data_IF_508223329560
#
_entry.id   IF_508223329560
#
_cell.length_a   1.000
_cell.length_b   1.000
_cell.length_c   1.000
_cell.angle_alpha   90.00
_cell.angle_beta   90.00
_cell.angle_gamma   90.00
#
_symmetry.space_group_name_H-M   'P 1'
#
loop_
_entity.id
_entity.type
_entity.pdbx_description
1 polymer ?
#
# COMPACT_ATOMS: atom_id res chain seq x y z
N UNK A 1 48.58 -0.88 29.90
CA UNK A 1 47.36 -1.81 29.99
C UNK A 1 46.34 -1.48 28.94
N UNK A 2 46.64 -1.80 27.64
CA UNK A 2 45.16 -1.10 26.85
C UNK A 2 44.05 -1.75 27.04
N UNK A 3 42.63 -1.24 27.41
CA UNK A 3 41.65 -1.92 27.71
C UNK A 3 40.99 -1.69 25.98
N UNK A 4 40.64 -2.22 25.63
CA UNK A 4 39.88 -2.98 24.24
C UNK A 4 38.70 -2.97 24.62
N UNK A 5 37.88 -1.62 23.96
CA UNK A 5 36.79 -1.34 23.93
C UNK A 5 36.11 -2.42 22.69
N UNK A 6 35.41 -3.84 22.85
CA UNK A 6 34.87 -4.52 22.19
C UNK A 6 33.13 -3.88 21.68
N UNK A 7 33.18 -2.86 20.40
CA UNK A 7 32.53 -2.46 19.87
C UNK A 7 30.92 -2.87 19.63
N UNK A 8 30.27 -3.79 19.90
CA UNK A 8 29.20 -4.40 19.49
C UNK A 8 28.22 -3.61 18.66
N UNK A 9 28.79 -3.82 17.23
CA UNK A 9 27.87 -3.70 16.28
C UNK A 9 26.81 -4.48 15.97
N UNK A 10 25.72 -3.82 16.91
CA UNK A 10 24.24 -4.54 16.76
C UNK A 10 23.98 -4.06 15.04
N UNK A 11 23.90 -5.09 14.51
CA UNK A 11 23.87 -5.14 12.88
C UNK A 11 21.86 -4.73 12.94
N UNK A 12 21.55 -3.51 13.21
CA UNK A 12 20.35 -3.21 12.76
C UNK A 12 20.14 -4.05 11.98
N UNK A 13 18.78 -4.64 11.37
CA UNK A 13 18.30 -5.66 10.66
C UNK A 13 17.32 -5.00 9.48
N UNK A 14 18.61 -3.77 9.03
CA UNK A 14 18.31 -3.70 7.02
C UNK A 14 18.79 -5.05 6.41
N UNK A 15 18.20 -6.02 5.94
CA UNK A 15 18.96 -6.86 5.16
C UNK A 15 18.41 -6.17 3.56
N UNK A 16 20.27 -6.16 3.80
CA UNK A 16 20.41 -5.68 1.97
C UNK A 16 19.74 -6.65 1.41
N UNK A 17 19.50 -6.16 0.41
CA UNK A 17 18.51 -7.30 -0.79
C UNK A 17 19.61 -8.06 -0.92
N UNK A 18 19.95 -9.34 -0.99
CA UNK A 18 20.57 -10.40 -0.89
C UNK A 18 20.76 -10.59 -2.48
N UNK A 19 21.90 -10.41 -2.86
CA UNK A 19 22.14 -10.41 -4.46
C UNK A 19 21.79 -12.19 -4.49
N UNK A 20 20.73 -12.00 -5.77
CA UNK A 20 20.27 -13.12 -6.12
C UNK A 20 18.90 -13.66 -5.25
N UNK A 21 18.30 -12.79 -4.95
CA UNK A 21 16.63 -13.13 -4.61
C UNK A 21 15.65 -13.03 -5.98
N UNK A 22 14.86 -14.15 -5.65
CA UNK A 22 13.94 -14.05 -6.67
C UNK A 22 12.93 -13.30 -6.93
N UNK A 23 12.58 -12.41 -7.94
CA UNK A 23 11.40 -11.65 -8.27
C UNK A 23 9.93 -12.76 -7.79
N UNK A 24 9.27 -12.35 -7.25
CA UNK A 24 7.79 -12.98 -7.24
C UNK A 24 6.88 -11.85 -8.09
N UNK A 25 6.17 -12.60 -9.26
CA UNK A 25 5.21 -12.30 -9.58
C UNK A 25 3.52 -12.90 -9.45
N UNK A 26 2.50 -12.07 -9.34
CA UNK A 26 1.45 -13.18 -9.10
C UNK A 26 0.65 -13.38 -10.50
N UNK A 27 0.00 -14.36 -10.54
CA UNK A 27 -0.83 -14.73 -11.93
C UNK A 27 -1.81 -15.68 -11.83
N UNK A 28 -2.87 -15.76 -10.83
CA UNK A 28 -4.10 -16.36 -10.19
C UNK A 28 -4.60 -16.76 -11.49
N UNK A 29 -4.90 -18.25 -11.31
CA UNK A 29 -5.50 -19.18 -12.64
C UNK A 29 -4.96 -18.49 -13.87
N UNK A 30 -3.76 -18.80 -13.61
CA UNK A 30 -2.98 -18.42 -15.23
C UNK A 30 -2.44 -19.73 -15.81
N UNK A 31 -3.19 -19.70 -17.16
CA UNK A 31 -2.37 -20.81 -18.27
C UNK A 31 -1.35 -21.27 -18.05
N UNK A 32 -0.34 -22.26 -18.51
CA UNK A 32 1.31 -22.19 -18.69
C UNK A 32 2.05 -21.02 -19.74
N UNK A 33 1.02 -20.53 -20.60
CA UNK A 33 1.54 -19.51 -22.04
C UNK A 33 1.45 -18.58 -20.86
N UNK A 34 0.95 -18.22 -19.86
CA UNK A 34 0.56 -16.69 -19.41
C UNK A 34 1.96 -16.75 -18.52
N UNK A 35 1.88 -18.07 -17.74
CA UNK A 35 2.89 -17.50 -16.81
C UNK A 35 3.78 -17.16 -17.31
N UNK A 36 4.13 -18.40 -18.02
CA UNK A 36 5.65 -18.14 -18.99
C UNK A 36 5.71 -16.93 -19.46
N UNK A 37 4.46 -15.99 -20.14
CA UNK A 37 4.73 -14.52 -20.43
C UNK A 37 5.17 -14.03 -19.39
N UNK A 38 4.48 -14.32 -18.57
CA UNK A 38 4.70 -13.07 -16.99
C UNK A 38 6.27 -12.77 -16.66
N UNK A 39 6.44 -14.07 -16.72
CA UNK A 39 8.38 -14.45 -16.12
C UNK A 39 8.61 -13.58 -16.91
N UNK A 40 9.16 -13.50 -18.09
CA UNK A 40 9.43 -12.83 -19.31
C UNK A 40 9.34 -11.12 -18.69
N UNK A 41 8.28 -10.83 -19.13
CA UNK A 41 7.93 -9.37 -19.46
C UNK A 41 8.77 -8.87 -17.69
N UNK A 42 8.63 -9.63 -16.52
CA UNK A 42 8.79 -9.00 -15.63
C UNK A 42 10.79 -8.85 -15.17
N UNK A 43 11.28 -9.05 -16.02
CA UNK A 43 13.04 -9.28 -16.11
C UNK A 43 13.88 -8.17 -16.87
N UNK A 44 14.37 -7.63 -15.74
CA UNK A 44 15.74 -6.70 -15.80
C UNK A 44 16.73 -7.16 -16.35
N UNK A 45 17.75 -6.16 -16.74
CA UNK A 45 19.43 -7.29 -16.56
C UNK A 45 20.23 -7.90 -14.98
N UNK A 46 19.40 -7.49 -13.64
CA UNK A 46 19.61 -7.68 -12.51
C UNK A 46 18.62 -8.76 -12.34
N UNK A 47 17.67 -9.53 -13.21
CA UNK A 47 16.65 -10.08 -12.86
C UNK A 47 17.51 -11.68 -12.80
N UNK A 48 17.73 -12.49 -12.06
CA UNK A 48 18.39 -13.77 -12.49
C UNK A 48 17.17 -15.21 -12.38
N UNK A 49 16.27 -15.03 -11.74
CA UNK A 49 14.94 -15.96 -11.61
C UNK A 49 13.78 -15.13 -11.13
N UNK A 50 12.69 -15.57 -11.89
CA UNK A 50 11.46 -15.03 -11.55
C UNK A 50 10.41 -16.15 -11.02
N UNK A 51 9.54 -16.00 -9.73
CA UNK A 51 8.80 -17.11 -9.40
C UNK A 51 7.20 -16.75 -9.43
N UNK A 52 6.50 -17.45 -10.17
CA UNK A 52 5.21 -17.02 -11.11
C UNK A 52 4.06 -17.65 -10.14
N UNK A 53 3.83 -16.99 -8.79
CA UNK A 53 2.45 -17.44 -8.10
C UNK A 53 1.37 -17.39 -8.46
N UNK A 54 0.29 -18.86 -7.93
CA UNK A 54 -1.13 -18.63 -7.60
C UNK A 54 -1.59 -18.34 -6.24
N UNK A 55 -1.76 -17.26 -6.07
CA UNK A 55 -1.91 -16.96 -4.58
C UNK A 55 -3.20 -17.62 -3.77
N UNK A 56 -4.39 -18.45 -4.80
CA UNK A 56 -5.77 -18.76 -4.70
C UNK A 56 -5.26 -20.26 -4.83
N UNK A 57 -4.34 -20.56 -5.56
CA UNK A 57 -4.47 -22.10 -5.12
C UNK A 57 -3.12 -22.75 -4.77
N UNK A 58 -2.38 -21.60 -4.14
CA UNK A 58 -0.83 -21.84 -3.39
C UNK A 58 -0.17 -22.67 -4.21
N UNK A 59 -0.30 -22.35 -5.30
CA UNK A 59 1.14 -22.89 -6.39
C UNK A 59 1.80 -21.45 -7.15
N UNK A 60 3.09 -22.04 -6.94
CA UNK A 60 4.50 -21.60 -7.65
C UNK A 60 4.98 -22.28 -8.48
N UNK A 61 5.53 -21.44 -9.90
CA UNK A 61 6.45 -21.89 -10.63
C UNK A 61 7.81 -21.02 -10.70
N UNK A 62 8.46 -21.70 -10.59
CA UNK A 62 10.44 -20.88 -10.92
C UNK A 62 10.71 -20.28 -12.47
N UNK A 63 11.16 -19.27 -12.50
CA UNK A 63 11.75 -19.45 -13.99
C UNK A 63 13.42 -18.91 -14.40
N UNK A 64 14.37 -19.75 -14.48
CA UNK A 64 15.61 -18.80 -14.63
C UNK A 64 15.61 -18.25 -15.68
N UNK A 65 16.21 -17.19 -15.34
CA UNK A 65 16.16 -16.14 -16.74
C UNK A 65 17.13 -15.28 -17.07
N UNK A 66 17.16 -15.26 -18.47
CA UNK A 66 18.76 -15.15 -19.18
C UNK A 66 18.35 -13.99 -19.79
N UNK A 67 18.46 -12.39 -19.56
CA UNK A 67 18.70 -11.21 -20.05
C UNK A 67 20.18 -10.88 -21.19
N UNK A 68 19.98 -10.99 -22.48
CA UNK A 68 21.30 -10.53 -23.08
C UNK A 68 20.65 -9.07 -23.89
N UNK A 69 21.32 -8.31 -24.67
CA UNK A 69 20.97 -7.34 -25.12
C UNK A 69 21.21 -7.80 -26.97
N UNK A 70 20.71 -6.81 -27.90
CA UNK A 70 20.72 -8.02 -29.38
C UNK A 70 21.75 -6.68 -29.65
N UNK A 71 22.16 -6.95 -30.83
CA UNK A 71 23.62 -5.73 -31.97
C UNK A 71 22.72 -4.34 -31.96
N UNK A 72 21.46 -4.40 -31.65
CA UNK A 72 20.96 -2.57 -31.50
C UNK A 72 20.82 -2.01 -29.95
N UNK A 73 20.93 -3.06 -29.04
CA UNK A 73 20.93 -2.57 -27.71
C UNK A 73 19.46 -2.99 -27.19
N UNK A 74 18.75 -3.89 -27.88
CA UNK A 74 17.67 -4.12 -27.74
C UNK A 74 17.69 -5.41 -26.73
N UNK A 75 17.02 -5.63 -25.53
CA UNK A 75 16.70 -6.68 -24.99
C UNK A 75 15.98 -7.47 -25.13
N UNK A 76 16.61 -8.93 -25.58
CA UNK A 76 16.52 -10.38 -25.40
C UNK A 76 16.12 -11.04 -24.42
N UNK A 77 15.15 -11.33 -23.85
CA UNK A 77 14.19 -12.55 -22.80
C UNK A 77 13.96 -13.67 -23.41
N UNK A 78 14.85 -14.68 -22.53
CA UNK A 78 14.59 -16.16 -22.69
C UNK A 78 14.37 -16.58 -20.94
N UNK A 79 13.57 -17.78 -20.86
CA UNK A 79 13.35 -18.23 -19.52
C UNK A 79 12.75 -19.46 -19.39
N UNK A 80 13.32 -20.13 -18.49
CA UNK A 80 13.30 -21.86 -18.61
C UNK A 80 13.00 -22.11 -17.22
N UNK A 81 11.97 -23.22 -17.02
CA UNK A 81 11.26 -23.43 -15.66
C UNK A 81 12.74 -24.20 -15.01
N UNK A 82 12.54 -24.17 -13.55
CA UNK A 82 13.65 -24.79 -12.66
C UNK A 82 13.05 -25.14 -11.71
N UNK A 83 13.39 -25.86 -10.58
CA UNK A 83 12.75 -26.35 -9.62
C UNK A 83 13.03 -25.10 -8.43
N UNK A 84 12.20 -24.89 -7.52
CA UNK A 84 12.59 -24.02 -6.12
C UNK A 84 13.21 -24.89 -5.23
N UNK A 85 14.05 -23.98 -4.61
CA UNK A 85 15.16 -24.78 -3.49
C UNK A 85 14.07 -24.74 -2.33
N UNK A 86 14.64 -25.68 -1.20
CA UNK A 86 14.01 -25.55 -0.04
C UNK A 86 13.73 -24.16 0.56
N UNK A 87 14.76 -23.39 0.50
CA UNK A 87 14.68 -21.87 1.38
C UNK A 87 13.74 -20.89 0.06
N UNK A 88 13.40 -21.54 -0.91
CA UNK A 88 12.62 -20.55 -1.80
C UNK A 88 11.31 -21.21 -1.08
N UNK A 89 11.06 -22.24 -1.18
CA UNK A 89 10.03 -23.04 -0.71
C UNK A 89 9.13 -22.25 0.66
N UNK A 90 9.88 -22.60 1.28
CA UNK A 90 9.85 -22.28 2.89
C UNK A 90 9.21 -20.42 2.72
N UNK A 91 10.34 -19.83 1.92
CA UNK A 91 9.85 -18.13 2.10
C UNK A 91 8.71 -17.68 1.44
N UNK A 92 8.09 -19.10 0.28
CA UNK A 92 6.93 -18.89 -0.45
C UNK A 92 5.59 -19.37 0.65
N UNK A 93 5.83 -20.25 1.96
CA UNK A 93 4.89 -20.51 2.13
C UNK A 93 4.99 -19.92 3.38
N UNK A 94 5.99 -18.62 4.22
CA UNK A 94 5.70 -17.53 4.80
C UNK A 94 4.66 -16.64 3.80
N UNK A 95 4.96 -16.23 2.29
CA UNK A 95 4.06 -15.31 1.92
C UNK A 95 2.45 -15.88 1.33
N UNK A 96 2.61 -16.84 1.92
CA UNK A 96 1.29 -17.98 1.80
C UNK A 96 0.34 -17.40 2.93
N UNK A 97 1.27 -17.73 4.01
CA UNK A 97 0.68 -17.12 5.66
C UNK A 97 0.14 -16.06 5.40
N UNK A 98 1.77 -14.92 5.07
CA UNK A 98 1.44 -13.64 5.41
C UNK A 98 0.26 -12.86 4.42
N UNK A 99 -0.31 -13.56 3.57
CA UNK A 99 -1.25 -12.72 2.88
C UNK A 99 -2.90 -13.45 3.79
N UNK A 100 -3.24 -14.20 4.31
CA UNK A 100 -4.27 -15.14 5.02
C UNK A 100 -4.07 -14.19 6.59
N UNK A 101 -2.89 -13.68 6.81
CA UNK A 101 -2.71 -13.01 8.04
C UNK A 101 -3.48 -11.87 7.84
N UNK A 102 -2.57 -10.76 7.02
CA UNK A 102 -3.43 -9.60 6.00
C UNK A 102 -4.74 -9.81 5.62
N UNK A 103 -5.68 -10.46 5.07
CA UNK A 103 -6.84 -10.59 4.77
C UNK A 103 -7.50 -10.65 6.17
N UNK A 104 -7.15 -11.41 7.50
CA UNK A 104 -7.34 -11.36 8.33
C UNK A 104 -7.91 -10.10 8.88
N UNK A 105 -6.15 -9.93 9.39
CA UNK A 105 -6.57 -7.89 9.87
C UNK A 105 -6.80 -7.29 9.41
N UNK A 106 -7.11 -7.22 8.10
CA UNK A 106 -8.20 -5.99 7.44
C UNK A 106 -9.42 -6.46 7.56
N UNK A 107 -9.78 -7.55 7.20
CA UNK A 107 -11.32 -7.79 7.69
C UNK A 107 -11.57 -7.26 9.34
N UNK A 108 -10.65 -7.42 10.05
CA UNK A 108 -11.16 -7.48 11.36
C UNK A 108 -11.16 -5.71 12.01
N UNK A 109 -10.69 -4.68 11.07
CA UNK A 109 -10.22 -3.34 11.22
C UNK A 109 -11.84 -3.27 10.26
N UNK A 110 -11.96 -3.60 9.40
CA UNK A 110 -13.35 -3.44 8.46
C UNK A 110 -14.93 -3.31 9.64
N UNK A 111 -14.86 -4.42 10.41
CA UNK A 111 -15.71 -4.41 11.42
C UNK A 111 -15.15 -3.62 12.75
N UNK A 112 -14.73 -2.77 12.93
CA UNK A 112 -14.74 -1.72 14.02
C UNK A 112 -15.71 -0.71 13.56
N UNK A 113 -16.35 0.28 14.52
CA UNK A 113 -17.08 1.17 14.48
C UNK A 113 -15.99 2.03 13.69
N UNK A 114 -16.28 3.30 13.44
CA UNK A 114 -16.30 4.45 12.52
C UNK A 114 -15.18 4.93 13.77
N UNK A 115 -13.82 5.87 13.29
CA UNK A 115 -13.04 6.45 13.98
C UNK A 115 -13.82 7.87 14.29
N UNK A 116 -14.23 8.38 15.64
CA UNK A 116 -14.67 9.54 15.66
C UNK A 116 -13.89 10.69 15.87
N UNK A 117 -13.68 11.95 16.42
CA UNK A 117 -12.58 12.56 16.22
C UNK A 117 -11.69 12.71 17.82
N UNK A 118 -10.45 12.44 17.76
CA UNK A 118 -9.71 12.46 18.84
C UNK A 118 -10.46 12.12 20.35
N UNK A 119 -11.08 11.68 20.56
CA UNK A 119 -10.85 11.46 21.62
C UNK A 119 -9.51 10.25 22.02
N UNK A 120 -8.56 11.37 22.57
CA UNK A 120 -7.28 10.07 23.42
C UNK A 120 -8.32 8.94 24.07
N UNK A 121 -7.69 7.96 23.77
CA UNK A 121 -8.86 6.75 23.66
C UNK A 121 -8.03 5.83 24.65
N UNK A 122 -8.19 6.24 26.18
CA UNK A 122 -7.45 5.22 27.30
C UNK A 122 -8.03 4.03 26.78
N UNK A 123 -6.98 3.32 26.39
CA UNK A 123 -6.83 1.80 26.08
C UNK A 123 -7.74 0.96 27.07
N UNK A 124 -9.26 1.11 26.02
CA UNK A 124 -10.02 -0.54 27.14
C UNK A 124 -9.86 -1.07 25.60
N UNK A 125 -8.99 -1.94 25.27
CA UNK A 125 -8.86 -2.68 24.43
C UNK A 125 -9.62 -3.85 24.67
N UNK A 126 -11.30 -3.93 24.31
CA UNK A 126 -11.82 -4.89 24.18
C UNK A 126 -11.45 -5.82 23.16
N UNK A 127 -10.99 -6.72 23.76
CA UNK A 127 -10.86 -8.09 23.09
C UNK A 127 -11.46 -8.79 22.31
N UNK A 128 -11.89 -8.62 20.77
CA UNK A 128 -13.19 -8.88 20.52
C UNK A 128 -13.16 -10.29 20.16
N UNK A 129 -14.43 -10.86 20.75
CA UNK A 129 -15.08 -12.25 21.11
C UNK A 129 -14.30 -12.77 19.53
N UNK A 130 -13.86 -13.80 19.95
CA UNK A 130 -13.51 -15.06 18.33
C UNK A 130 -14.75 -15.44 18.21
N UNK A 131 -15.26 -14.65 17.29
CA UNK A 131 -16.63 -15.26 15.98
C UNK A 131 -16.01 -16.13 15.08
N UNK A 132 -15.03 -17.27 15.12
CA UNK A 132 -14.99 -18.40 14.20
C UNK A 132 -16.09 -18.34 12.97
N UNK A 133 -16.26 -17.41 12.54
CA UNK A 133 -17.03 -17.44 10.94
C UNK A 133 -15.99 -17.95 9.99
N UNK A 134 -16.33 -19.15 10.08
CA UNK A 134 -15.72 -20.06 8.73
C UNK A 134 -16.67 -19.39 7.27
N UNK A 135 -16.31 -18.50 7.35
CA UNK A 135 -16.17 -17.32 5.94
C UNK A 135 -15.33 -17.67 4.96
N UNK A 136 -15.24 -17.89 4.11
CA UNK A 136 -14.26 -18.20 2.91
C UNK A 136 -14.10 -16.57 2.18
N UNK A 137 -14.26 -15.91 3.16
CA UNK A 137 -13.86 -14.42 2.70
C UNK A 137 -12.35 -14.27 2.17
N UNK A 138 -12.17 -15.09 0.74
CA UNK A 138 -10.83 -14.60 0.13
C UNK A 138 -10.86 -13.38 -0.22
N UNK A 139 -11.48 -12.36 -0.50
CA UNK A 139 -11.61 -10.93 -0.90
C UNK A 139 -11.36 -9.97 -0.06
N UNK A 140 -10.45 -9.71 0.03
CA UNK A 140 -9.47 -8.52 0.45
C UNK A 140 -9.60 -6.88 0.15
N UNK A 141 -10.18 -7.21 -1.00
CA UNK A 141 -10.18 -5.93 -2.20
C UNK A 141 -11.13 -4.94 -1.71
N UNK A 142 -10.34 -3.72 -1.74
CA UNK A 142 -11.23 -2.51 -1.08
C UNK A 142 -12.18 -2.62 0.04
N UNK A 143 -12.20 -3.71 1.17
CA UNK A 143 -12.66 -3.78 2.31
C UNK A 143 -12.20 -2.46 3.06
N UNK A 144 -13.46 -1.85 3.65
CA UNK A 144 -13.39 -0.62 4.40
C UNK A 144 -13.70 -0.33 5.15
N UNK A 145 -12.60 1.09 6.04
CA UNK A 145 -12.77 1.85 7.48
C UNK A 145 -13.27 2.93 7.27
N UNK A 146 -13.84 3.60 8.53
CA UNK A 146 -14.73 3.97 8.32
C UNK A 146 -14.21 5.37 9.57
N UNK A 147 -13.79 6.17 9.02
CA UNK A 147 -12.97 7.95 9.46
C UNK A 147 -14.21 9.08 10.04
N UNK A 148 -14.00 10.21 10.86
CA UNK A 148 -14.62 11.44 10.41
C UNK A 148 -13.33 12.12 10.24
N UNK A 149 -13.60 12.67 9.55
CA UNK A 149 -12.79 13.85 8.87
C UNK A 149 -12.37 13.99 7.40
N UNK A 150 -11.37 14.43 6.92
CA UNK A 150 -11.42 14.63 5.41
C UNK A 150 -10.24 14.17 5.00
N UNK A 151 -9.90 13.48 3.45
CA UNK A 151 -8.74 12.59 3.27
C UNK A 151 -7.66 13.68 3.08
N UNK A 152 -7.99 15.11 3.24
CA UNK A 152 -6.21 15.79 2.94
C UNK A 152 -6.42 16.09 4.45
N UNK A 153 -6.62 15.97 5.66
CA UNK A 153 -6.37 16.11 6.73
C UNK A 153 -5.83 14.54 7.22
N UNK A 154 -5.50 13.69 6.52
CA UNK A 154 -5.20 12.20 6.61
C UNK A 154 -4.12 12.62 5.77
N UNK A 155 -3.97 13.12 4.79
CA UNK A 155 -2.62 12.86 3.96
C UNK A 155 -1.52 13.95 4.50
N UNK A 156 -2.21 14.85 5.32
CA UNK A 156 -1.09 16.29 5.49
C UNK A 156 -0.39 16.31 7.29
N UNK A 157 -1.17 15.85 7.97
CA UNK A 157 -1.49 15.35 9.27
C UNK A 157 -0.96 14.16 10.08
N UNK A 158 0.19 13.86 10.47
CA UNK A 158 1.00 12.72 10.36
C UNK A 158 0.41 11.84 11.95
N UNK A 159 0.08 12.95 12.73
CA UNK A 159 -0.42 12.61 14.01
C UNK A 159 -2.00 11.82 13.52
N UNK A 160 -2.46 12.39 12.58
CA UNK A 160 -3.90 12.02 12.58
C UNK A 160 -4.01 10.45 11.43
N UNK A 161 -2.92 10.27 10.75
CA UNK A 161 -2.60 9.32 9.96
C UNK A 161 -2.29 7.88 11.32
N UNK A 162 -1.44 8.07 12.14
CA UNK A 162 -1.14 7.42 13.50
C UNK A 162 -2.03 7.33 14.18
N UNK A 163 -2.98 8.16 14.39
CA UNK A 163 -4.35 7.72 15.52
C UNK A 163 -5.24 6.14 14.57
N UNK A 164 -5.26 6.66 12.99
CA UNK A 164 -6.23 5.75 12.26
C UNK A 164 -5.47 4.50 12.52
N UNK A 165 -4.01 4.83 12.12
CA UNK A 165 -3.16 3.51 12.56
C UNK A 165 -3.41 2.40 13.52
N UNK A 166 -3.34 3.31 14.41
CA UNK A 166 -3.45 2.80 15.96
C UNK A 166 -4.72 2.21 16.24
N UNK A 167 -5.96 3.07 15.73
CA UNK A 167 -7.30 2.52 16.39
C UNK A 167 -7.56 0.85 15.52
N UNK A 168 -7.10 1.16 13.97
CA UNK A 168 -8.22 0.07 13.50
C UNK A 168 -6.77 -1.17 13.26
N UNK A 169 -5.38 -1.23 13.17
CA UNK A 169 -4.21 -1.67 13.38
C UNK A 169 -3.22 -2.14 14.59
N UNK A 170 -3.70 -1.33 15.54
CA UNK A 170 -2.64 -1.83 16.43
C UNK A 170 -3.16 -2.92 17.15
N UNK A 171 -1.88 -3.47 17.85
CA UNK A 171 -1.91 -4.80 17.87
C UNK A 171 -1.49 -6.55 17.11
N UNK A 172 -2.55 -6.07 16.54
CA UNK A 172 -2.93 -7.36 14.94
C UNK A 172 -1.99 -7.31 14.24
N UNK A 173 -0.91 -6.28 13.98
CA UNK A 173 0.39 -6.16 13.01
C UNK A 173 1.10 -6.86 13.70
N UNK A 174 1.29 -7.00 14.88
CA UNK A 174 2.17 -7.98 15.62
C UNK A 174 2.69 -9.64 14.96
N UNK A 175 1.52 -9.90 14.41
CA UNK A 175 1.26 -11.29 13.83
C UNK A 175 2.04 -11.55 12.65
N UNK A 176 1.61 -10.08 11.61
CA UNK A 176 2.54 -9.96 10.56
C UNK A 176 3.73 -9.97 10.37
N UNK A 177 4.45 -8.84 11.46
CA UNK A 177 5.87 -9.17 11.79
C UNK A 177 6.60 -9.77 11.95
N UNK A 178 5.52 -11.41 12.64
CA UNK A 178 5.79 -12.18 13.05
C UNK A 178 6.44 -13.22 12.04
N UNK A 179 5.08 -13.18 10.99
CA UNK A 179 5.75 -14.23 9.68
C UNK A 179 6.97 -13.57 8.88
N UNK A 180 7.00 -12.12 8.63
CA UNK A 180 7.89 -11.84 8.16
C UNK A 180 9.39 -12.05 8.66
N UNK A 181 9.67 -12.40 9.79
CA UNK A 181 11.15 -12.03 10.81
C UNK A 181 11.90 -13.60 10.30
N UNK A 182 11.43 -14.83 10.43
CA UNK A 182 12.03 -16.18 9.61
C UNK A 182 12.73 -15.90 8.42
N UNK A 183 12.36 -15.45 7.69
CA UNK A 183 12.25 -14.84 6.21
C UNK A 183 13.75 -15.43 5.70
N UNK A 184 14.13 -16.05 4.88
CA UNK A 184 15.57 -16.44 3.98
C UNK A 184 15.80 -15.46 3.42
N UNK A 185 15.24 -14.80 2.81
CA UNK A 185 15.40 -13.40 1.82
C UNK A 185 15.95 -14.10 0.80
N UNK A 186 15.03 -15.25 0.53
CA UNK A 186 15.45 -15.98 -0.94
C UNK A 186 14.38 -15.41 -1.98
N UNK A 187 13.00 -15.43 -1.64
CA UNK A 187 12.05 -14.31 -2.70
C UNK A 187 12.06 -12.83 -2.10
N UNK A 188 11.76 -12.23 -3.06
CA UNK A 188 11.56 -10.79 -2.66
C UNK A 188 10.37 -10.76 -2.64
N UNK A 189 9.29 -10.56 -1.08
CA UNK A 189 8.41 -10.22 -0.74
C UNK A 189 7.13 -9.46 -1.25
N UNK A 190 6.38 -9.20 -2.43
CA UNK A 190 5.58 -8.56 -3.25
C UNK A 190 4.52 -7.67 -2.15
N UNK A 191 4.81 -6.33 -2.94
CA UNK A 191 3.52 -5.50 -1.97
C UNK A 191 2.89 -5.93 -1.87
N UNK A 192 1.56 -5.27 -0.43
CA UNK A 192 0.54 -5.81 -0.30
C UNK A 192 -0.52 -5.48 -1.98
N UNK A 193 -0.06 -4.67 -2.50
CA UNK A 193 -0.54 -3.96 -3.91
C UNK A 193 -1.07 -5.34 -4.90
N UNK A 194 0.19 -5.53 -5.22
CA UNK A 194 0.75 -6.58 -5.93
C UNK A 194 -0.04 -7.98 -5.57
N UNK A 195 -0.19 -8.23 -4.23
CA UNK A 195 -0.98 -9.19 -3.68
C UNK A 195 -2.52 -9.12 -3.85
N UNK A 196 -3.17 -7.75 -4.64
CA UNK A 196 -4.32 -7.59 -4.37
C UNK A 196 -5.24 -7.16 -3.53
N UNK A 197 -4.33 -6.68 -2.45
CA UNK A 197 -4.44 -6.37 -0.76
C UNK A 197 -4.61 -4.39 -0.62
N UNK A 198 -5.84 -3.68 -0.52
CA UNK A 198 -5.68 -2.87 -0.14
C UNK A 198 -7.11 -2.56 0.88
N UNK A 199 -6.71 -1.13 1.56
CA UNK A 199 -7.61 -0.71 2.73
C UNK A 199 -8.01 0.61 2.06
N UNK A 200 -9.13 0.68 2.04
CA UNK A 200 -10.22 1.83 1.63
C UNK A 200 -10.81 2.55 2.99
N UNK A 201 -10.11 4.01 2.90
CA UNK A 201 -10.12 4.65 4.38
C UNK A 201 -11.35 5.30 3.49
N UNK A 202 -12.91 5.28 4.36
CA UNK A 202 -14.22 6.29 4.06
C UNK A 202 -13.83 7.66 4.63
N UNK A 203 -14.27 8.31 4.76
CA UNK A 203 -13.57 9.35 5.19
C UNK A 203 -15.31 10.17 5.47
N UNK A 204 -15.83 10.78 7.31
CA UNK A 204 -17.42 11.47 6.70
C UNK A 204 -17.16 12.71 7.29
N UNK A 205 -17.93 13.25 7.32
CA UNK A 205 -18.06 14.89 7.50
C UNK A 205 -18.55 14.70 8.74
N UNK A 206 -19.47 13.88 9.32
CA UNK A 206 -20.61 13.66 10.61
C UNK A 206 -20.11 12.49 11.92
N UNK A 207 -20.40 12.55 12.50
CA UNK A 207 -20.11 11.73 13.65
C UNK A 207 -21.09 9.95 13.55
N UNK A 208 -22.13 10.19 12.67
CA UNK A 208 -23.22 9.20 12.44
C UNK A 208 -22.94 8.58 11.22
N UNK A 209 -21.57 9.00 10.56
CA UNK A 209 -21.25 7.77 8.95
C UNK A 209 -22.16 8.71 8.06
N UNK A 210 -23.06 9.66 7.91
CA UNK A 210 -24.21 9.52 7.03
C UNK A 210 -23.34 10.23 5.44
N UNK A 211 -22.62 11.62 5.54
CA UNK A 211 -22.31 12.17 4.66
C UNK A 211 -20.63 11.94 4.51
N UNK A 212 -20.68 11.07 3.70
CA UNK A 212 -19.37 10.58 2.90
C UNK A 212 -18.56 11.99 2.18
N UNK A 213 -17.59 11.99 2.73
CA UNK A 213 -16.28 13.15 3.11
C UNK A 213 -15.05 12.85 1.64
N UNK A 214 -15.66 11.67 0.88
CA UNK A 214 -13.81 11.00 0.06
C UNK A 214 -13.42 9.88 0.83
N UNK A 215 -12.52 9.52 -0.21
CA UNK A 215 -12.00 8.24 0.35
C UNK A 215 -10.09 8.03 -0.01
N UNK A 216 -9.93 7.60 0.63
CA UNK A 216 -7.69 7.29 0.38
C UNK A 216 -8.07 5.60 0.18
N UNK A 217 -7.34 5.19 -0.62
CA UNK A 217 -6.80 3.64 -1.02
C UNK A 217 -5.25 3.90 -0.40
N UNK A 218 -5.29 2.54 0.36
CA UNK A 218 -4.09 2.29 1.21
C UNK A 218 -3.49 1.09 1.46
N UNK A 219 -2.59 1.11 1.16
CA UNK A 219 -1.66 -0.37 1.93
C UNK A 219 -0.93 -0.26 3.31
N UNK A 220 -0.70 -1.28 4.30
CA UNK A 220 -0.01 -1.19 5.03
C UNK A 220 1.47 -1.54 5.31
N UNK A 221 2.70 -0.51 5.87
CA UNK A 221 3.51 -1.37 6.22
C UNK A 221 3.68 -1.56 7.43
N UNK A 222 3.85 -2.78 7.97
CA UNK A 222 3.66 -3.63 9.44
C UNK A 222 4.90 -2.98 10.07
N UNK A 223 6.11 -2.93 9.08
CA UNK A 223 7.36 -2.53 10.13
C UNK A 223 7.48 -1.36 10.67
N UNK A 224 6.86 -0.14 10.23
CA UNK A 224 7.18 1.23 10.26
C UNK A 224 5.88 2.13 11.02
N UNK A 225 4.67 0.96 10.87
CA UNK A 225 3.51 1.51 11.26
C UNK A 225 2.81 2.61 10.72
N UNK A 226 2.91 2.93 9.49
CA UNK A 226 2.41 3.14 8.57
C UNK A 226 1.47 2.68 7.35
N UNK A 227 0.93 3.76 6.77
CA UNK A 227 0.05 3.67 5.68
C UNK A 227 1.00 4.00 4.21
N UNK A 228 0.72 3.37 3.39
CA UNK A 228 1.17 3.64 1.78
C UNK A 228 0.29 4.14 1.00
N UNK A 229 0.29 5.10 0.48
CA UNK A 229 -1.28 5.98 -0.14
C UNK A 229 -1.10 5.26 -1.72
N UNK A 230 -2.48 4.80 -2.02
CA UNK A 230 -2.19 4.27 -3.67
C UNK A 230 -3.11 5.60 -4.44
N UNK A 231 -3.41 6.06 -3.55
CA UNK A 231 -4.79 7.49 -4.22
C UNK A 231 -5.92 7.73 -3.48
N UNK A 232 -6.68 7.81 -4.33
CA UNK A 232 -8.12 8.43 -3.94
C UNK A 232 -9.29 9.40 -4.44
N UNK A 233 -10.55 10.19 -3.35
CA UNK A 233 -11.20 10.67 -3.90
C UNK A 233 -11.14 11.78 -3.07
N UNK A 234 -11.69 13.12 -3.42
CA UNK A 234 -12.12 13.60 -2.20
C UNK A 234 -13.74 14.05 -2.02
N UNK A 235 -14.28 14.81 -1.12
CA UNK A 235 -15.44 14.63 -0.76
C UNK A 235 -16.28 15.99 -2.48
N UNK A 236 -15.23 16.25 -3.76
CA UNK A 236 -15.88 16.94 -4.33
C UNK A 236 -15.67 16.24 -5.86
N UNK A 237 -15.13 14.68 -5.28
CA UNK A 237 -15.14 13.88 -6.16
C UNK A 237 -13.70 13.94 -7.22
N UNK A 238 -12.92 15.03 -6.70
CA UNK A 238 -11.45 15.01 -7.28
C UNK A 238 -10.39 13.81 -7.23
N UNK A 239 -9.89 13.52 -8.21
CA UNK A 239 -8.93 12.72 -8.02
C UNK A 239 -7.55 13.37 -7.29
N UNK A 240 -7.45 12.41 -5.84
CA UNK A 240 -6.56 12.98 -5.12
C UNK A 240 -4.86 12.57 -5.88
N UNK A 241 -4.17 13.52 -5.98
CA UNK A 241 -2.81 13.52 -6.51
C UNK A 241 -1.81 12.83 -6.07
N UNK A 242 -0.91 12.04 -6.57
CA UNK A 242 0.19 11.43 -5.89
C UNK A 242 1.47 11.75 -6.02
N UNK A 243 1.79 12.49 -7.20
CA UNK A 243 2.74 13.58 -7.47
C UNK A 243 2.14 14.56 -8.35
N UNK A 244 3.09 15.84 -9.03
CA UNK A 244 2.93 17.26 -9.24
C UNK A 244 2.59 16.77 -11.01
N UNK A 245 2.94 16.14 -11.67
CA UNK A 245 2.43 15.66 -13.10
C UNK A 245 0.62 15.37 -12.63
N UNK A 246 0.27 14.85 -11.78
CA UNK A 246 -1.20 14.99 -11.63
C UNK A 246 -1.84 15.71 -11.40
N UNK A 247 -1.43 17.08 -10.88
CA UNK A 247 -1.60 18.29 -10.79
C UNK A 247 -1.87 19.55 -12.08
N UNK A 248 -0.76 19.37 -12.71
CA UNK A 248 0.19 20.42 -13.73
C UNK A 248 -1.05 20.21 -14.78
N UNK A 249 -2.28 21.38 -15.55
CA UNK A 249 -2.72 21.03 -16.36
C UNK A 249 -4.02 20.73 -15.66
N UNK A 250 -4.60 20.06 -14.58
CA UNK A 250 -5.55 19.44 -14.71
C UNK A 250 -6.72 20.27 -13.59
N UNK A 251 -8.19 20.11 -13.72
CA UNK A 251 -9.17 20.74 -13.07
C UNK A 251 -9.49 20.33 -11.69
N UNK A 252 -9.56 20.80 -10.98
CA UNK A 252 -9.58 20.41 -9.35
C UNK A 252 -11.29 21.35 -8.83
N UNK A 253 -12.27 20.77 -8.80
CA UNK A 253 -13.63 21.38 -8.27
C UNK A 253 -13.77 21.26 -7.15
N UNK A 254 -14.24 22.53 -6.54
CA UNK A 254 -14.79 23.01 -4.92
C UNK A 254 -16.47 23.22 -5.43
N UNK A 255 -17.16 22.81 -4.74
CA UNK A 255 -18.35 23.24 -4.41
C UNK A 255 -18.62 24.13 -2.92
N UNK A 256 -19.46 24.70 -3.00
CA UNK A 256 -20.30 25.41 -2.30
C UNK A 256 -19.02 26.82 -1.30
N UNK A 257 -19.61 27.99 -0.90
CA UNK A 257 -18.67 28.94 -0.66
C UNK A 257 -18.01 28.47 1.06
N UNK A 258 -18.76 27.85 1.94
CA UNK A 258 -17.91 27.50 3.14
C UNK A 258 -16.82 26.33 2.68
N UNK A 259 -17.14 25.18 2.37
CA UNK A 259 -16.67 23.81 2.00
C UNK A 259 -15.47 24.26 1.02
N UNK A 260 -16.04 25.04 -0.06
CA UNK A 260 -14.91 25.41 -0.97
C UNK A 260 -13.40 26.17 -0.36
N UNK A 261 -13.79 27.22 0.53
CA UNK A 261 -12.83 28.01 0.78
C UNK A 261 -11.84 26.69 1.91
N UNK A 262 -12.73 26.08 2.85
CA UNK A 262 -11.59 25.42 3.10
C UNK A 262 -10.75 24.19 2.77
N UNK A 263 -11.77 23.05 2.01
CA UNK A 263 -10.87 22.05 1.35
C UNK A 263 -9.94 22.47 0.27
N UNK A 264 -10.03 23.61 -0.68
CA UNK A 264 -9.11 23.98 -1.45
C UNK A 264 -8.03 24.82 -0.96
N UNK A 265 -8.08 25.27 0.64
CA UNK A 265 -7.00 25.67 1.20
C UNK A 265 -6.05 24.17 1.90
N UNK A 266 -7.12 22.70 1.85
CA UNK A 266 -5.81 21.60 2.47
C UNK A 266 -5.30 21.36 1.18
N UNK A 267 -6.21 20.95 0.05
CA UNK A 267 -5.80 21.01 -1.13
C UNK A 267 -4.55 21.74 -1.53
N UNK A 268 -4.23 22.78 -1.29
CA UNK A 268 -3.18 23.79 -1.80
C UNK A 268 -1.82 23.67 -0.92
N UNK A 269 -1.88 23.25 0.19
CA UNK A 269 -1.13 22.88 0.87
C UNK A 269 -0.57 20.97 1.03
N UNK A 270 -1.80 20.50 0.77
CA UNK A 270 -1.28 19.04 0.54
C UNK A 270 -0.13 19.24 -1.24
N UNK A 271 -0.83 19.79 -2.16
CA UNK A 271 -0.18 19.69 -3.18
C UNK A 271 1.42 20.46 -2.89
N UNK A 272 1.41 21.29 -2.45
CA UNK A 272 2.75 21.81 -2.27
C UNK A 272 3.53 20.86 -1.16
N UNK A 273 3.15 20.07 -0.72
CA UNK A 273 4.10 18.92 0.22
C UNK A 273 4.37 17.76 -0.67
N UNK A 274 3.96 17.85 -2.05
CA UNK A 274 4.28 16.91 -2.96
C UNK A 274 5.54 17.42 -3.65
N UNK A 275 6.66 16.04 -3.96
CA UNK A 275 7.91 16.38 -4.35
C UNK A 275 8.36 17.74 -3.93
N UNK A 276 8.98 17.67 -3.00
CA UNK A 276 9.92 18.82 -1.89
C UNK A 276 9.58 19.74 -1.99
N UNK A 277 8.32 20.22 -1.88
CA UNK A 277 7.64 21.36 -1.88
C UNK A 277 7.84 22.50 -3.04
N UNK A 278 8.07 22.21 -4.15
CA UNK A 278 7.26 23.06 -5.08
C UNK A 278 6.09 23.12 -5.24
N UNK A 279 6.19 24.65 -5.45
CA UNK A 279 4.76 24.90 -5.02
C UNK A 279 3.53 24.71 -6.89
N UNK A 280 2.43 24.32 -6.55
CA UNK A 280 1.63 24.50 -7.84
C UNK A 280 1.11 26.15 -7.49
N UNK A 281 0.68 26.86 -8.58
CA UNK A 281 -0.10 28.07 -8.85
C UNK A 281 -1.08 27.89 -9.59
N UNK A 282 -2.34 28.10 -8.84
CA UNK A 282 -3.57 28.40 -9.87
C UNK A 282 -3.15 29.32 -10.92
N UNK A 283 -3.40 29.14 -12.63
CA UNK A 283 -3.83 29.52 -13.62
C UNK A 283 -4.58 29.93 -14.11
N UNK A 284 -5.62 29.21 -13.71
CA UNK A 284 -7.06 29.59 -14.28
C UNK A 284 -8.14 28.99 -13.02
N UNK A 285 -9.43 29.57 -13.38
CA UNK A 285 -9.98 29.43 -12.24
C UNK A 285 -11.28 29.90 -13.11
N UNK A 286 -12.24 28.86 -13.27
CA UNK A 286 -13.68 28.73 -13.69
C UNK A 286 -14.77 28.73 -12.76
N UNK A 287 -15.97 29.45 -12.76
CA UNK A 287 -16.97 29.40 -12.62
C UNK A 287 -18.08 28.90 -13.01
N UNK A 288 -19.02 27.57 -12.39
CA UNK A 288 -19.80 26.89 -12.87
C UNK A 288 -21.20 26.61 -11.79
N UNK A 289 -22.12 27.86 -11.71
CA UNK A 289 -22.66 27.55 -10.93
C UNK A 289 -22.76 27.28 -9.70
N UNK A 290 -22.91 26.38 -8.55
CA UNK A 290 -21.94 26.86 -7.43
C UNK A 290 -20.70 25.86 -7.46
N UNK A 291 -20.15 26.05 -8.41
CA UNK A 291 -18.83 25.34 -8.38
C UNK A 291 -17.84 26.12 -8.71
N UNK A 292 -16.81 26.75 -8.30
CA UNK A 292 -15.11 26.55 -8.71
C UNK A 292 -14.12 25.80 -9.08
N UNK A 293 -13.56 25.80 -10.11
CA UNK A 293 -13.01 24.93 -10.88
C UNK A 293 -11.79 26.01 -10.98
N UNK A 294 -10.37 25.01 -10.26
CA UNK A 294 -9.06 25.63 -10.51
C UNK A 294 -8.36 24.52 -11.02
N UNK A 295 -7.27 25.34 -12.16
CA UNK A 295 -6.60 24.76 -13.38
C UNK A 295 -5.27 25.19 -12.57
N UNK A 296 -3.87 24.13 -12.05
CA UNK A 296 -2.78 24.32 -11.24
C UNK A 296 -1.64 24.22 -12.54
N UNK A 297 -0.75 24.76 -12.34
CA UNK A 297 0.78 24.83 -12.91
C UNK A 297 1.45 24.36 -11.94
N UNK A 298 2.10 23.14 -11.76
CA UNK A 298 3.79 23.29 -11.14
C UNK A 298 4.28 22.66 -12.49
#
# INVERSE_FOLDING_TARGET
MYKLILLFIIFSGISLPAFGQAEVEICNNCSQSQKDKVARLSVNSDTKAVIVVDMINETALKYDTNYIEDRYGEPVISVSLSELSNDEAFDLDLLYEYRKELVRVITRASEKSMLKNAQSTQRNISTPKYTNSNVNDNSPIGKGIEVKGSPYDFLLASYFRNDVYDFYFAGETLALTKILLPTKGTIKFPNMNKLKLYVRINFYSDDLAKSLNGFVSVTLNPVIKSFNILGGRDGFKNSIPLNQDEISGHDFIFANAKSERNEHAKFERYSSSLDGGVSCRVVETKTKGNKKIYTYQC
#
